data_IF_505544239711
#
_entry.id   IF_505544239711
#
_cell.length_a   1.000
_cell.length_b   1.000
_cell.length_c   1.000
_cell.angle_alpha   90.00
_cell.angle_beta   90.00
_cell.angle_gamma   90.00
#
_symmetry.space_group_name_H-M   'P 1'
#
loop_
_entity.id
_entity.type
_entity.pdbx_description
1 polymer ?
#
# COMPACT_ATOMS: atom_id res chain seq x y z
N UNK A 1 -15.24 -20.72 -7.45
CA UNK A 1 -15.16 -19.44 -8.39
C UNK A 1 -15.28 -19.62 -9.88
N UNK A 2 -13.88 -21.03 -10.18
CA UNK A 2 -14.33 -21.25 -11.67
C UNK A 2 -15.64 -21.96 -12.22
N UNK A 3 -16.42 -22.38 -11.53
CA UNK A 3 -17.70 -22.62 -11.80
C UNK A 3 -18.76 -21.76 -12.03
N UNK A 4 -18.54 -20.74 -11.58
CA UNK A 4 -19.53 -19.44 -11.83
C UNK A 4 -18.99 -18.52 -12.90
N UNK A 5 -18.20 -18.27 -13.57
CA UNK A 5 -18.05 -17.14 -14.53
C UNK A 5 -17.38 -17.82 -15.61
N UNK A 6 -17.29 -19.08 -16.13
CA UNK A 6 -16.59 -19.73 -16.97
C UNK A 6 -15.44 -19.49 -17.36
N UNK A 7 -14.61 -20.14 -17.99
CA UNK A 7 -12.69 -19.55 -17.88
C UNK A 7 -12.48 -18.20 -18.86
N UNK A 8 -13.60 -17.93 -19.90
CA UNK A 8 -12.98 -16.62 -19.94
C UNK A 8 -12.79 -15.69 -19.44
N UNK A 9 -13.80 -15.18 -18.34
CA UNK A 9 -14.32 -14.18 -17.52
C UNK A 9 -13.27 -14.42 -15.87
N UNK A 10 -13.20 -15.49 -15.83
CA UNK A 10 -11.75 -15.86 -14.29
C UNK A 10 -10.88 -15.29 -14.91
N UNK A 11 -10.78 -15.61 -16.70
CA UNK A 11 -9.64 -14.80 -17.12
C UNK A 11 -8.90 -13.48 -17.27
N UNK A 12 -10.13 -12.92 -17.55
CA UNK A 12 -10.18 -11.36 -17.82
C UNK A 12 -10.18 -10.98 -16.06
N UNK A 13 -10.75 -11.05 -15.26
CA UNK A 13 -10.43 -11.20 -13.16
C UNK A 13 -9.25 -11.10 -13.24
N UNK A 14 -8.90 -12.36 -13.62
CA UNK A 14 -7.09 -12.00 -13.35
C UNK A 14 -6.50 -11.28 -13.48
N UNK A 15 -6.46 -11.49 -14.48
CA UNK A 15 -5.92 -10.24 -15.39
C UNK A 15 -5.76 -8.89 -14.56
N UNK A 16 -6.73 -8.37 -14.37
CA UNK A 16 -7.23 -7.07 -14.10
C UNK A 16 -6.56 -7.21 -12.42
N UNK A 17 -6.96 -8.32 -11.97
CA UNK A 17 -6.33 -8.48 -10.23
C UNK A 17 -4.41 -8.28 -10.30
N UNK A 18 -3.81 -9.24 -10.98
CA UNK A 18 -2.19 -9.14 -11.62
C UNK A 18 -2.16 -7.66 -12.13
N UNK A 19 -2.42 -7.11 -12.64
CA UNK A 19 -2.21 -5.56 -13.14
C UNK A 19 -2.55 -4.58 -12.18
N UNK A 20 -3.49 -4.81 -11.54
CA UNK A 20 -3.76 -4.02 -10.45
C UNK A 20 -2.73 -4.41 -8.86
N UNK A 21 -2.54 -5.22 -9.09
CA UNK A 21 -1.33 -5.72 -7.93
C UNK A 21 0.01 -5.08 -8.21
N UNK A 22 0.70 -5.11 -9.93
CA UNK A 22 1.64 -4.70 -9.93
C UNK A 22 1.69 -3.12 -10.13
N UNK A 23 0.85 -2.39 -10.76
CA UNK A 23 0.21 -0.86 -10.43
C UNK A 23 0.46 -0.37 -9.34
N UNK A 24 -0.66 -1.50 -8.31
CA UNK A 24 -0.71 -0.94 -6.88
C UNK A 24 0.51 -1.07 -6.11
N UNK A 25 1.64 -2.18 -6.24
CA UNK A 25 2.98 -1.93 -5.29
C UNK A 25 3.71 -0.68 -6.05
N UNK A 26 3.55 -0.10 -6.94
CA UNK A 26 4.40 1.00 -7.81
C UNK A 26 4.01 2.11 -7.36
N UNK A 27 2.68 1.98 -7.19
CA UNK A 27 1.44 3.43 -6.52
C UNK A 27 1.80 3.64 -5.05
N UNK A 28 1.94 2.64 -3.90
CA UNK A 28 2.52 2.46 -2.74
C UNK A 28 3.90 3.55 -2.37
N UNK A 29 4.60 3.18 -3.60
CA UNK A 29 5.84 4.05 -3.47
C UNK A 29 6.85 3.55 -2.18
N UNK A 30 6.55 2.22 -2.13
CA UNK A 30 7.38 2.11 -0.43
C UNK A 30 7.26 2.77 0.88
N UNK A 31 6.02 4.09 0.52
CA UNK A 31 6.21 4.78 1.00
C UNK A 31 5.53 4.40 2.45
N UNK A 32 5.38 3.06 2.82
CA UNK A 32 4.61 2.44 4.18
C UNK A 32 5.57 2.56 5.23
N UNK A 33 6.82 1.97 4.36
CA UNK A 33 7.65 1.76 5.84
C UNK A 33 8.97 3.29 6.16
N UNK A 34 8.56 4.05 5.16
CA UNK A 34 9.27 4.96 5.41
C UNK A 34 8.61 6.20 6.14
N UNK A 35 7.34 6.34 5.80
CA UNK A 35 6.60 6.71 6.83
C UNK A 35 6.03 6.54 8.41
N UNK A 36 6.36 5.18 8.81
CA UNK A 36 6.16 4.81 9.84
C UNK A 36 7.57 4.71 10.42
N UNK A 37 8.60 4.99 10.12
CA UNK A 37 9.89 5.28 10.46
C UNK A 37 9.78 6.35 11.05
N UNK A 38 9.62 7.40 10.02
CA UNK A 38 9.73 8.87 10.65
C UNK A 38 8.77 8.95 11.71
N UNK A 39 7.38 8.55 11.47
CA UNK A 39 6.56 8.71 12.54
C UNK A 39 7.33 8.37 14.03
N UNK A 40 7.78 7.18 14.10
CA UNK A 40 8.51 6.36 15.17
C UNK A 40 9.49 7.74 15.62
N UNK A 41 10.08 8.36 14.57
CA UNK A 41 11.51 9.29 15.22
C UNK A 41 10.92 10.27 15.31
N UNK A 42 9.97 11.17 14.64
CA UNK A 42 9.48 12.24 14.89
C UNK A 42 7.99 12.37 15.12
N UNK A 43 7.24 12.31 15.91
CA UNK A 43 6.04 12.30 16.65
C UNK A 43 5.56 13.78 16.74
N UNK A 44 5.91 14.58 16.35
CA UNK A 44 6.08 16.32 16.70
C UNK A 44 5.63 16.65 15.25
N UNK A 45 5.82 16.05 14.06
CA UNK A 45 5.46 16.22 12.81
C UNK A 45 4.62 15.24 12.06
N UNK A 46 4.46 14.60 12.90
CA UNK A 46 2.85 13.69 12.70
C UNK A 46 2.11 13.85 11.62
N UNK A 47 1.77 15.25 11.75
CA UNK A 47 0.16 15.61 10.92
C UNK A 47 0.92 16.14 9.04
N UNK A 48 2.34 16.13 9.22
CA UNK A 48 2.93 16.90 8.00
C UNK A 48 3.32 15.38 7.29
N UNK A 49 3.87 14.76 7.75
CA UNK A 49 4.48 13.78 7.48
C UNK A 49 3.22 12.44 6.62
N UNK A 50 1.71 12.33 7.30
CA UNK A 50 1.16 12.04 7.19
C UNK A 50 0.14 12.34 5.77
N UNK A 51 0.22 13.55 5.83
CA UNK A 51 -0.33 14.69 4.68
C UNK A 51 0.56 14.69 3.56
N UNK A 52 1.52 14.59 3.45
CA UNK A 52 2.72 14.19 2.42
C UNK A 52 2.69 12.47 1.96
N UNK A 53 2.53 11.58 2.93
CA UNK A 53 2.53 10.18 2.69
C UNK A 53 1.03 10.19 1.72
N UNK A 54 0.08 10.50 2.14
CA UNK A 54 -1.22 11.06 1.48
C UNK A 54 -1.52 11.31 0.10
N UNK A 55 -0.73 12.48 0.05
CA UNK A 55 -0.56 13.24 -1.26
C UNK A 55 0.18 12.68 -2.40
N UNK A 56 1.54 12.14 -2.11
CA UNK A 56 2.25 11.20 -2.90
C UNK A 56 1.62 9.99 -2.85
N UNK A 57 0.87 9.10 -2.16
CA UNK A 57 -0.08 7.63 -2.47
C UNK A 57 -1.39 8.32 -3.47
N UNK A 58 -1.93 9.26 -3.54
CA UNK A 58 -3.03 9.36 -3.86
C UNK A 58 -2.39 9.91 -5.75
N UNK A 59 -0.87 10.98 -5.75
CA UNK A 59 -0.72 11.25 -7.05
C UNK A 59 -0.08 9.76 -7.43
N UNK A 60 0.54 8.74 -6.79
CA UNK A 60 0.88 7.07 -7.25
C UNK A 60 -0.52 6.59 -7.50
N UNK A 61 -1.29 6.67 -7.11
CA UNK A 61 -2.69 5.95 -7.16
C UNK A 61 -3.05 6.33 -8.51
N UNK A 62 -3.05 7.74 -8.50
CA UNK A 62 -3.78 8.61 -9.91
C UNK A 62 -3.13 8.07 -10.90
N UNK A 63 -1.68 8.46 -11.43
CA UNK A 63 -0.47 8.03 -11.80
C UNK A 63 -0.95 6.16 -12.37
N UNK A 64 -1.02 5.44 -11.65
CA UNK A 64 -0.96 4.17 -11.79
C UNK A 64 -2.72 3.83 -12.87
N UNK A 65 -3.33 4.37 -12.00
CA UNK A 65 -4.85 4.40 -12.72
C UNK A 65 -4.66 4.63 -13.92
N UNK A 66 -4.08 5.76 -14.47
CA UNK A 66 -4.24 6.74 -15.54
C UNK A 66 -3.53 5.49 -16.80
N UNK A 67 -2.18 4.75 -15.95
CA UNK A 67 -1.29 3.96 -17.12
C UNK A 67 -2.45 2.95 -17.14
N UNK A 68 -3.18 2.29 -16.23
CA UNK A 68 -3.84 1.23 -16.88
C UNK A 68 -4.75 1.69 -17.85
N UNK A 69 -5.36 2.83 -17.94
CA UNK A 69 -6.45 2.98 -18.69
C UNK A 69 -5.43 3.55 -20.01
N UNK A 70 -4.64 3.84 -19.98
CA UNK A 70 -3.91 3.52 -21.31
C UNK A 70 -3.46 2.37 -21.94
N UNK A 71 -3.19 1.80 -21.07
CA UNK A 71 -2.56 0.17 -21.55
C UNK A 71 -3.53 -0.40 -21.56
N UNK A 72 -4.28 -0.67 -21.22
CA UNK A 72 -5.93 -1.61 -21.18
C UNK A 72 -6.20 -1.48 -22.85
N UNK A 73 -6.74 -0.56 -23.16
CA UNK A 73 -6.99 -0.50 -24.82
C UNK A 73 -6.12 -0.91 -25.65
N UNK A 74 -4.40 -0.84 -25.51
CA UNK A 74 -3.88 -1.24 -26.30
C UNK A 74 -3.66 -2.79 -26.07
N UNK A 75 -3.71 -3.38 -25.04
CA UNK A 75 -3.88 -4.70 -24.67
C UNK A 75 -4.94 -5.60 -25.73
N UNK A 76 -5.95 -5.14 -25.44
CA UNK A 76 -7.36 -5.80 -25.87
C UNK A 76 -8.09 -4.86 -25.99
N UNK A 77 -8.32 -4.69 -27.76
CA UNK A 77 -8.78 -3.26 -28.73
C UNK A 77 -10.36 -4.10 -28.61
N UNK A 78 -10.15 -5.29 -29.18
CA UNK A 78 -11.49 -6.06 -29.52
C UNK A 78 -12.38 -6.61 -28.42
N UNK A 79 -12.21 -6.29 -27.24
CA UNK A 79 -12.91 -6.89 -25.80
C UNK A 79 -13.04 -5.94 -24.90
N UNK A 80 -14.43 -5.09 -25.11
CA UNK A 80 -14.68 -4.01 -24.38
C UNK A 80 -15.75 -4.11 -23.21
N UNK A 81 -15.96 -5.60 -22.74
CA UNK A 81 -16.18 -6.00 -21.67
C UNK A 81 -15.20 -6.60 -20.60
N UNK A 82 -14.00 -6.68 -21.15
CA UNK A 82 -12.55 -6.48 -20.59
C UNK A 82 -12.16 -5.58 -20.10
N UNK A 83 -12.21 -4.79 -20.86
CA UNK A 83 -11.83 -3.21 -20.81
C UNK A 83 -12.50 -2.70 -19.56
N UNK A 84 -14.19 -2.65 -19.08
CA UNK A 84 -15.07 -2.34 -18.44
C UNK A 84 -14.40 -2.89 -16.93
N UNK A 85 -14.18 -4.32 -17.07
CA UNK A 85 -13.73 -4.71 -16.10
C UNK A 85 -12.58 -4.65 -15.33
N UNK A 86 -11.34 -4.18 -16.41
CA UNK A 86 -10.10 -4.18 -15.69
C UNK A 86 -10.18 -2.54 -15.25
N UNK A 87 -11.02 -1.29 -15.58
CA UNK A 87 -11.08 0.07 -15.12
C UNK A 87 -11.96 0.22 -14.17
N UNK A 88 -12.74 -0.80 -14.19
CA UNK A 88 -13.85 -1.12 -12.49
C UNK A 88 -12.78 -1.47 -11.52
N UNK A 89 -12.01 -2.52 -11.76
CA UNK A 89 -10.99 -3.03 -11.07
C UNK A 89 -9.89 -2.22 -10.57
N UNK A 90 -9.62 -1.17 -11.11
CA UNK A 90 -8.45 -0.53 -11.39
C UNK A 90 -8.88 0.56 -10.33
N UNK A 91 -10.24 1.19 -9.97
CA UNK A 91 -10.93 2.24 -9.20
C UNK A 91 -10.22 1.90 -7.66
N UNK A 92 -9.75 1.09 -7.56
CA UNK A 92 -9.26 0.14 -6.36
C UNK A 92 -8.06 0.65 -6.19
N UNK A 93 -7.20 1.35 -6.75
CA UNK A 93 -5.68 1.98 -6.93
C UNK A 93 -5.53 3.50 -6.63
N UNK A 94 -6.66 4.09 -6.53
CA UNK A 94 -7.25 5.69 -6.45
C UNK A 94 -7.91 5.61 -4.82
N UNK A 95 -8.09 4.58 -4.17
CA UNK A 95 -8.70 4.60 -2.62
C UNK A 95 -7.55 4.12 -2.28
N UNK A 96 -6.26 4.15 -2.13
CA UNK A 96 -5.05 3.15 -1.93
C UNK A 96 -4.54 4.08 -0.80
N UNK A 97 -4.75 5.25 -1.04
CA UNK A 97 -4.70 6.70 -0.04
C UNK A 97 -5.26 6.20 0.90
N UNK A 98 -6.12 5.91 1.33
CA UNK A 98 -6.99 5.53 2.46
C UNK A 98 -6.04 4.43 3.56
N UNK A 99 -4.83 3.92 2.56
CA UNK A 99 -4.13 3.35 3.62
C UNK A 99 -3.48 3.68 5.12
N UNK A 100 -3.07 4.94 4.23
CA UNK A 100 -2.21 5.93 5.10
C UNK A 100 -2.48 6.24 6.39
N UNK A 101 -3.87 6.24 6.69
CA UNK A 101 -4.83 6.13 7.77
C UNK A 101 -3.88 5.16 9.20
N UNK A 102 -4.11 3.66 8.35
CA UNK A 102 -3.66 2.65 8.82
C UNK A 102 -1.52 3.08 10.02
N UNK A 103 -1.37 4.02 8.67
CA UNK A 103 0.43 3.96 9.08
C UNK A 103 0.21 4.59 10.84
N UNK A 104 -0.66 5.33 11.10
CA UNK A 104 -0.65 5.95 12.27
C UNK A 104 -0.51 4.77 13.51
N UNK A 105 -1.55 4.02 12.91
CA UNK A 105 -1.96 2.40 14.23
C UNK A 105 -0.36 1.95 14.17
N UNK A 106 0.51 1.65 12.39
CA UNK A 106 1.67 0.52 12.95
C UNK A 106 2.64 1.85 13.82
N UNK A 107 3.00 2.50 13.57
CA UNK A 107 3.95 3.25 14.01
C UNK A 107 3.33 3.28 15.66
N UNK A 108 2.29 3.76 16.26
CA UNK A 108 1.98 4.03 17.63
C UNK A 108 2.18 2.26 18.21
N UNK A 109 1.82 1.67 17.26
CA UNK A 109 2.37 -0.51 18.23
C UNK A 109 3.99 -0.73 17.87
N UNK A 110 4.23 0.00 16.68
CA UNK A 110 6.30 -0.41 16.44
C UNK A 110 6.80 0.54 17.75
N UNK A 111 6.43 1.86 18.08
CA UNK A 111 6.99 2.55 19.13
C UNK A 111 7.10 1.78 20.71
N UNK A 112 5.84 1.20 21.17
CA UNK A 112 5.64 0.41 22.31
C UNK A 112 6.67 -1.19 21.93
N UNK A 113 6.61 -1.51 20.94
CA UNK A 113 7.85 -2.86 20.60
C UNK A 113 9.09 -2.29 20.64
N UNK A 114 9.45 -0.87 20.36
CA UNK A 114 10.86 -0.71 20.33
C UNK A 114 11.46 -0.32 22.05
N UNK A 115 10.61 0.46 22.58
CA UNK A 115 10.41 0.77 23.99
C UNK A 115 10.59 -0.58 25.02
N UNK A 116 10.17 -1.79 24.69
CA UNK A 116 10.20 -2.76 25.44
C UNK A 116 11.69 -2.99 25.22
N UNK A 117 11.85 -3.54 23.52
CA UNK A 117 13.12 -3.71 23.66
C UNK A 117 14.17 -2.91 24.22
N UNK A 118 14.48 -1.92 24.25
CA UNK A 118 15.38 -0.71 24.99
C UNK A 118 15.37 -0.95 26.32
N UNK A 119 13.95 -1.39 26.83
CA UNK A 119 14.14 -1.73 28.72
C UNK A 119 14.53 -3.13 28.72
N UNK A 120 14.39 -3.93 28.16
CA UNK A 120 15.35 -5.61 28.04
C UNK A 120 16.81 -5.32 27.89
N UNK A 121 17.55 -4.15 26.79
CA UNK A 121 18.82 -4.13 26.87
C UNK A 121 18.91 -3.19 27.98
N UNK A 122 18.32 -2.45 28.18
CA UNK A 122 18.86 -2.04 29.20
C UNK A 122 18.76 -2.95 31.08
N UNK A 123 18.17 -3.10 31.41
CA UNK A 123 17.97 -4.64 32.17
C UNK A 123 19.04 -5.84 32.36
N UNK A 124 19.25 -6.52 30.66
CA UNK A 124 20.74 -7.20 30.98
C UNK A 124 21.85 -6.43 30.58
N UNK A 125 21.74 -5.13 30.56
CA UNK A 125 23.30 -4.06 30.39
C UNK A 125 23.16 -4.02 31.98
N UNK A 126 22.23 -3.99 33.07
CA UNK A 126 22.61 -3.49 34.09
C UNK A 126 22.69 -4.67 35.13
N UNK A 127 21.83 -5.82 34.75
CA UNK A 127 22.73 -7.03 35.21
C UNK A 127 24.24 -7.98 34.96
N UNK A 128 24.44 -7.44 33.73
CA UNK A 128 25.91 -7.06 33.79
C UNK A 128 27.04 -6.88 34.25
N UNK A 129 26.74 -5.57 34.35
CA UNK A 129 27.38 -4.48 35.18
C UNK A 129 27.33 -4.71 36.53
N UNK A 130 26.49 -5.59 37.21
CA UNK A 130 26.05 -5.96 39.02
C UNK A 130 27.14 -7.12 39.42
N UNK A 131 27.16 -8.13 38.15
CA UNK A 131 28.05 -9.00 38.76
C UNK A 131 29.23 -8.90 38.22
#
# INVERSE_FOLDING_TARGET
MARYLGPAAFGILSFAQALVLILGAVAGLGLRDVSIRELVRDSEQQATILGSAAALQLAGGALAYALLAAVVPLLRPEDALAQSVILVAGIALLFQAGEVSSYLFDATVRARYAVMARVLTMLLLAAVRVA
#
